data_IF_056375349102
#
_entry.id   IF_056375349102
#
_cell.length_a   1.000
_cell.length_b   1.000
_cell.length_c   1.000
_cell.angle_alpha   90.00
_cell.angle_beta   90.00
_cell.angle_gamma   90.00
#
_symmetry.space_group_name_H-M   'P 1'
#
loop_
_entity.id
_entity.type
_entity.pdbx_description
1 polymer ?
#
# COMPACT_ATOMS: atom_id res chain seq x y z
N UNK A 1 -22.83 36.21 27.32
CA UNK A 1 -21.67 36.04 26.94
C UNK A 1 -21.19 34.66 26.15
N UNK A 2 -20.99 34.86 24.62
CA UNK A 2 -21.03 34.36 23.78
C UNK A 2 -18.95 33.56 24.00
N UNK A 3 -18.83 32.30 24.33
CA UNK A 3 -17.86 31.55 23.91
C UNK A 3 -17.67 30.57 22.35
N UNK A 4 -17.75 31.01 21.20
CA UNK A 4 -17.29 29.97 20.36
C UNK A 4 -16.32 29.32 20.23
N UNK A 5 -16.07 28.20 19.84
CA UNK A 5 -14.87 27.22 19.06
C UNK A 5 -14.19 26.35 19.67
N UNK A 6 -14.17 25.00 19.12
CA UNK A 6 -14.59 24.80 17.57
C UNK A 6 -14.35 23.14 17.25
N UNK A 7 -15.41 23.03 16.55
CA UNK A 7 -15.65 22.23 15.70
C UNK A 7 -14.65 22.19 14.56
N UNK A 8 -13.72 21.06 14.67
CA UNK A 8 -12.87 21.26 13.46
C UNK A 8 -13.06 20.22 12.72
N UNK A 9 -13.48 21.08 11.28
CA UNK A 9 -13.61 20.39 9.87
C UNK A 9 -12.92 19.56 9.67
N UNK A 10 -12.74 17.89 9.64
CA UNK A 10 -11.66 17.88 8.99
C UNK A 10 -11.70 17.27 8.16
N UNK A 11 -10.70 18.31 6.72
CA UNK A 11 -11.22 18.75 5.40
C UNK A 11 -10.90 16.78 4.98
N UNK A 12 -12.11 16.68 3.70
CA UNK A 12 -11.49 14.90 3.11
C UNK A 12 -10.02 15.07 3.07
N UNK A 13 -9.30 14.27 2.41
CA UNK A 13 -8.36 14.00 1.79
C UNK A 13 -8.58 13.43 0.46
N UNK A 14 -8.23 14.20 -0.76
CA UNK A 14 -8.43 14.01 -1.68
C UNK A 14 -6.87 14.44 -2.99
N UNK A 15 -7.09 14.03 -3.78
CA UNK A 15 -6.38 13.73 -4.62
C UNK A 15 -6.81 14.74 -6.02
N UNK A 16 -5.98 15.09 -6.77
CA UNK A 16 -6.25 16.31 -8.16
C UNK A 16 -5.91 15.42 -8.99
N UNK A 17 -6.83 15.03 -9.85
CA UNK A 17 -5.80 14.40 -11.42
C UNK A 17 -4.91 15.32 -12.07
N UNK A 18 -4.31 14.69 -13.03
CA UNK A 18 -2.78 15.43 -13.64
C UNK A 18 -1.85 16.56 -12.31
N UNK A 19 -1.78 16.88 -11.52
CA UNK A 19 -1.46 17.63 -10.13
C UNK A 19 -0.46 16.73 -10.02
N UNK A 20 0.89 16.73 -9.55
CA UNK A 20 2.12 16.18 -9.00
C UNK A 20 2.30 16.13 -7.26
N UNK A 21 1.96 15.31 -6.90
CA UNK A 21 2.53 14.59 -5.49
C UNK A 21 3.60 15.89 -5.02
N UNK A 22 2.95 16.66 -3.97
CA UNK A 22 4.42 16.97 -3.17
C UNK A 22 5.19 16.74 -2.63
N UNK A 23 5.00 15.01 -2.62
CA UNK A 23 6.47 14.11 -1.81
C UNK A 23 6.85 13.75 -3.31
N UNK A 24 7.84 13.38 -2.92
CA UNK A 24 8.38 12.84 -4.15
C UNK A 24 9.27 11.20 -3.62
N UNK A 25 9.57 10.60 -4.99
CA UNK A 25 10.37 8.92 -4.30
C UNK A 25 11.56 9.34 -3.65
N UNK A 26 11.25 8.85 -2.60
CA UNK A 26 12.31 8.50 -1.46
C UNK A 26 12.24 6.89 -0.68
N UNK A 27 12.87 7.21 0.46
CA UNK A 27 12.92 6.20 0.86
C UNK A 27 11.28 5.68 2.21
N UNK A 28 10.78 6.54 2.23
CA UNK A 28 9.26 6.68 2.78
C UNK A 28 8.06 6.74 1.98
N UNK A 29 8.60 6.67 0.54
CA UNK A 29 7.48 7.44 -0.78
C UNK A 29 7.78 6.55 -1.62
N UNK A 30 7.17 5.59 -2.01
CA UNK A 30 6.64 4.98 -3.63
C UNK A 30 5.63 5.20 -4.36
N UNK A 31 5.56 5.31 -5.53
CA UNK A 31 4.90 5.83 -6.68
C UNK A 31 4.65 4.66 -8.12
N UNK A 32 3.49 3.73 -7.91
CA UNK A 32 3.36 2.85 -8.86
C UNK A 32 1.52 2.96 -9.53
N UNK A 33 1.81 3.13 -10.82
CA UNK A 33 0.81 3.65 -12.18
C UNK A 33 0.31 2.67 -11.94
N UNK A 34 -0.37 1.15 -10.92
CA UNK A 34 -0.94 -0.16 -11.20
C UNK A 34 -1.04 -0.48 -9.77
N UNK A 35 -1.94 -1.41 -9.84
CA UNK A 35 -2.02 -1.99 -8.44
C UNK A 35 -1.74 -3.55 -8.67
N UNK A 36 -0.55 -4.03 -9.02
CA UNK A 36 -0.25 -5.45 -9.08
C UNK A 36 0.67 -5.62 -7.77
N UNK A 37 -0.31 -6.26 -6.67
CA UNK A 37 0.73 -6.26 -5.75
C UNK A 37 1.36 -7.62 -5.63
N UNK A 38 1.03 -8.56 -6.04
CA UNK A 38 2.41 -9.64 -6.00
C UNK A 38 2.90 -10.21 -7.19
N UNK A 39 4.25 -11.35 -7.73
CA UNK A 39 3.81 -11.50 -8.95
C UNK A 39 2.94 -12.61 -9.38
N UNK A 40 2.08 -13.21 -8.88
CA UNK A 40 0.87 -13.91 -9.72
C UNK A 40 -0.13 -12.72 -10.49
N UNK A 41 -0.30 -11.38 -9.77
CA UNK A 41 -0.91 -10.60 -10.39
C UNK A 41 -0.55 -10.28 -12.03
N UNK A 42 0.50 -10.72 -12.60
CA UNK A 42 1.47 -10.15 -14.13
C UNK A 42 1.34 -11.07 -14.59
N UNK A 43 0.93 -10.96 -15.60
CA UNK A 43 1.19 -12.03 -16.62
C UNK A 43 2.29 -12.51 -16.86
N UNK A 44 3.16 -13.54 -17.06
CA UNK A 44 4.61 -14.27 -17.33
C UNK A 44 4.99 -13.56 -18.46
N UNK A 45 4.20 -13.04 -19.80
CA UNK A 45 4.65 -12.52 -20.61
C UNK A 45 5.29 -11.29 -20.24
N UNK A 46 4.61 -10.42 -19.39
CA UNK A 46 4.57 -8.89 -18.89
C UNK A 46 5.89 -8.73 -17.58
N UNK A 47 6.23 -9.81 -17.27
CA UNK A 47 6.92 -10.14 -15.96
C UNK A 47 8.64 -9.22 -16.50
N UNK A 48 9.01 -9.42 -17.64
CA UNK A 48 10.22 -8.43 -18.11
C UNK A 48 9.94 -7.00 -17.86
N UNK A 49 8.99 -6.44 -18.10
CA UNK A 49 8.32 -5.02 -18.05
C UNK A 49 8.89 -4.76 -16.71
N UNK A 50 9.91 -3.54 -16.43
CA UNK A 50 10.09 -3.15 -15.17
C UNK A 50 9.28 -2.10 -14.23
N UNK A 51 8.15 -1.68 -15.19
CA UNK A 51 7.23 -0.23 -14.97
C UNK A 51 6.15 -0.94 -14.15
N UNK A 52 5.67 -2.59 -13.95
CA UNK A 52 4.86 -3.40 -13.62
C UNK A 52 5.78 -4.23 -12.56
N UNK A 53 6.54 -4.42 -11.81
CA UNK A 53 7.16 -4.36 -10.62
C UNK A 53 6.03 -4.70 -9.66
N UNK A 54 5.54 -6.16 -8.92
CA UNK A 54 4.94 -6.41 -7.83
C UNK A 54 5.45 -5.07 -6.83
N UNK A 55 4.33 -4.76 -6.30
CA UNK A 55 4.02 -4.09 -5.38
C UNK A 55 4.49 -4.22 -4.02
N UNK A 56 4.91 -5.82 -3.33
CA UNK A 56 5.24 -6.73 -2.19
C UNK A 56 6.73 -6.39 -2.14
N UNK A 57 7.54 -5.60 -3.07
CA UNK A 57 9.03 -5.89 -3.40
C UNK A 57 9.14 -4.32 -2.52
N UNK A 58 8.44 -3.25 -2.68
CA UNK A 58 8.46 -2.02 -1.70
C UNK A 58 7.95 -2.78 -0.61
N UNK A 59 6.84 -2.97 0.21
CA UNK A 59 6.49 -3.17 1.12
C UNK A 59 7.50 -4.04 1.89
N UNK A 60 8.08 -5.15 1.58
CA UNK A 60 8.87 -5.62 1.97
C UNK A 60 10.49 -4.89 2.14
N UNK A 61 10.71 -3.80 1.57
CA UNK A 61 11.69 -3.12 1.77
C UNK A 61 11.25 -2.38 2.91
N UNK A 62 9.90 -1.83 2.80
CA UNK A 62 9.81 -0.62 4.01
C UNK A 62 9.72 -1.40 5.16
N UNK A 63 9.12 -2.60 5.55
CA UNK A 63 9.32 -3.26 6.70
C UNK A 63 10.24 -3.52 6.93
N UNK A 64 11.07 -3.83 5.67
CA UNK A 64 12.56 -4.22 6.27
C UNK A 64 13.55 -3.27 6.94
N UNK A 65 13.52 -2.13 6.39
CA UNK A 65 13.94 -0.73 6.88
C UNK A 65 13.76 -0.36 8.34
N UNK A 66 12.41 -0.36 8.73
CA UNK A 66 11.90 -0.56 9.92
C UNK A 66 11.41 0.77 10.19
N UNK A 67 11.47 2.15 9.46
CA UNK A 67 10.86 3.17 9.32
C UNK A 67 9.71 3.40 8.45
N UNK A 68 8.96 2.44 8.09
CA UNK A 68 7.90 2.20 7.41
C UNK A 68 7.88 2.96 5.94
N UNK A 69 6.66 3.07 5.38
CA UNK A 69 6.58 3.94 4.45
C UNK A 69 5.30 3.78 3.43
N UNK A 70 4.72 4.24 2.38
CA UNK A 70 3.31 4.74 1.84
C UNK A 70 4.04 4.42 0.01
N UNK A 71 2.73 3.21 -0.06
CA UNK A 71 2.86 2.93 -1.52
C UNK A 71 1.98 4.05 -2.28
N UNK A 72 1.92 4.68 -2.94
CA UNK A 72 0.88 5.38 -3.98
C UNK A 72 0.71 4.57 -5.43
N UNK A 73 -0.76 3.96 -5.63
CA UNK A 73 -0.96 3.35 -6.80
C UNK A 73 -1.81 4.05 -7.64
N UNK A 74 -1.63 4.19 -8.43
CA UNK A 74 -2.51 5.19 -9.40
C UNK A 74 -1.75 6.36 -9.46
N UNK A 75 -0.25 6.65 -8.98
CA UNK A 75 0.49 7.56 -9.34
C UNK A 75 1.60 7.19 -10.23
N UNK A 76 2.22 8.44 -11.30
CA UNK A 76 3.22 7.67 -12.35
C UNK A 76 4.56 7.76 -11.64
N UNK A 77 5.38 7.59 -12.29
CA UNK A 77 6.87 7.51 -11.88
C UNK A 77 7.49 8.75 -11.60
N UNK A 78 6.94 9.67 -12.29
CA UNK A 78 6.91 11.41 -12.28
C UNK A 78 6.03 11.74 -11.01
N UNK A 79 5.51 11.36 -10.29
CA UNK A 79 4.47 11.84 -9.19
C UNK A 79 3.60 12.06 -9.44
N UNK A 80 3.04 12.36 -11.09
CA UNK A 80 1.69 12.70 -11.47
C UNK A 80 0.61 11.64 -11.14
N UNK A 81 -0.72 12.57 -10.91
CA UNK A 81 -1.49 11.60 -10.20
C UNK A 81 -2.68 11.23 -11.28
N UNK A 82 -2.68 9.93 -11.69
CA UNK A 82 -3.78 9.46 -12.86
C UNK A 82 -4.87 8.71 -12.07
N UNK A 83 -4.99 8.27 -10.72
CA UNK A 83 -6.04 7.51 -10.26
C UNK A 83 -6.36 6.11 -10.88
N UNK A 84 -6.83 5.22 -10.20
CA UNK A 84 -7.59 4.24 -10.99
C UNK A 84 -8.78 3.65 -10.45
N UNK A 85 -9.39 3.57 -11.12
CA UNK A 85 -11.13 3.28 -11.64
C UNK A 85 -11.56 2.16 -10.78
N UNK A 86 -12.01 2.42 -9.96
CA UNK A 86 -12.07 1.41 -8.51
C UNK A 86 -14.01 1.90 -8.33
N UNK A 87 -14.79 0.29 -8.63
CA UNK A 87 -15.90 -0.08 -8.00
C UNK A 87 -16.26 -0.41 -6.16
N UNK A 88 -16.78 -0.30 -5.75
CA UNK A 88 -16.94 -1.00 -4.46
C UNK A 88 -16.44 -2.81 -4.81
N UNK A 89 -16.90 -3.22 -5.34
CA UNK A 89 -16.31 -4.63 -5.25
C UNK A 89 -14.75 -4.89 -5.58
N UNK A 90 -14.52 -3.96 -6.71
CA UNK A 90 -12.66 -4.11 -6.78
C UNK A 90 -11.59 -3.23 -5.32
N UNK A 91 -12.71 -2.35 -4.78
CA UNK A 91 -11.96 -2.02 -2.93
C UNK A 91 -11.89 -3.09 -2.12
N UNK A 92 -12.77 -4.15 -1.89
CA UNK A 92 -12.94 -5.08 -1.76
C UNK A 92 -11.88 -6.38 -2.11
N UNK A 93 -11.48 -6.47 -3.10
CA UNK A 93 -10.47 -7.27 -3.60
C UNK A 93 -9.41 -6.67 -3.99
N UNK A 94 -8.73 -5.29 -3.80
CA UNK A 94 -7.84 -4.73 -3.16
C UNK A 94 -7.29 -4.98 -1.82
N UNK A 95 -8.35 -4.72 -1.09
CA UNK A 95 -7.66 -4.93 0.37
C UNK A 95 -8.10 -7.12 0.91
N UNK A 96 -8.46 -8.00 0.20
CA UNK A 96 -8.43 -8.74 0.00
C UNK A 96 -6.86 -9.78 -0.41
N UNK A 97 -6.25 -8.66 -1.79
CA UNK A 97 -5.41 -9.14 -2.09
C UNK A 97 -4.28 -9.02 -1.33
N UNK A 98 -4.38 -7.48 -0.32
CA UNK A 98 -3.23 -6.98 -0.13
C UNK A 98 -3.51 -7.38 1.12
N UNK A 99 -4.18 -8.14 1.98
CA UNK A 99 -4.32 -9.19 3.17
C UNK A 99 -3.46 -10.41 2.69
N UNK A 100 -4.04 -11.14 1.65
CA UNK A 100 -2.82 -12.51 1.06
C UNK A 100 -1.87 -12.17 0.68
N UNK A 101 -1.66 -11.22 0.28
CA UNK A 101 -0.18 -10.67 -0.06
C UNK A 101 0.58 -10.81 1.27
N UNK A 102 0.42 -10.64 2.30
CA UNK A 102 0.94 -10.00 3.46
C UNK A 102 0.69 -11.52 4.39
N UNK A 103 -0.22 -12.10 4.37
CA UNK A 103 -0.64 -13.47 5.18
C UNK A 103 0.71 -14.34 4.57
N UNK A 104 1.42 -14.18 3.13
CA UNK A 104 2.45 -14.85 2.59
C UNK A 104 3.62 -14.54 3.01
N UNK A 105 4.13 -13.44 3.69
CA UNK A 105 5.41 -12.85 3.89
C UNK A 105 5.69 -13.73 5.09
N UNK A 106 7.15 -13.99 4.89
CA UNK A 106 7.33 -14.78 6.25
C UNK A 106 8.81 -13.71 7.05
N UNK A 107 7.96 -13.44 8.44
CA UNK A 107 6.45 -13.65 9.17
C UNK A 107 6.28 -13.36 8.23
N UNK A 108 4.62 -13.96 8.56
CA UNK A 108 3.17 -12.93 8.08
C UNK A 108 3.19 -11.41 8.87
N UNK A 109 2.56 -10.76 7.89
CA UNK A 109 2.74 -9.11 8.34
C UNK A 109 0.93 -9.31 8.75
N UNK A 110 1.21 -8.52 10.33
CA UNK A 110 -0.39 -8.36 11.22
C UNK A 110 -0.90 -7.17 10.70
N UNK A 111 -2.53 -7.11 10.53
CA UNK A 111 -3.09 -5.56 10.14
C UNK A 111 -2.72 -4.74 11.04
N UNK A 112 -2.53 -4.70 12.23
CA UNK A 112 -2.12 -4.05 13.22
C UNK A 112 -0.38 -3.15 12.56
N UNK A 113 0.18 -3.78 11.22
CA UNK A 113 1.55 -2.75 10.80
C UNK A 113 1.06 -2.12 9.87
N UNK A 114 0.25 -2.12 9.07
CA UNK A 114 -0.20 -1.38 7.97
C UNK A 114 -1.51 -0.91 7.86
N UNK A 115 -1.80 -0.39 6.80
CA UNK A 115 -3.29 0.35 6.64
C UNK A 115 -3.82 0.69 5.25
N UNK A 116 -4.60 0.49 4.43
CA UNK A 116 -4.96 0.75 3.11
C UNK A 116 -6.05 1.57 2.96
N UNK A 117 -5.61 2.90 2.19
CA UNK A 117 -6.51 4.04 2.07
C UNK A 117 -7.41 4.33 0.76
N UNK A 118 -8.25 4.51 0.59
CA UNK A 118 -8.60 4.77 -0.98
C UNK A 118 -9.29 6.18 -1.41
N UNK A 119 -8.07 6.91 -1.62
CA UNK A 119 -8.28 8.42 -1.24
C UNK A 119 -9.01 8.95 -2.91
N UNK A 120 -10.04 9.81 -3.10
CA UNK A 120 -10.73 9.89 -4.04
C UNK A 120 -9.55 10.59 -4.96
N UNK A 121 -9.76 10.88 -6.18
CA UNK A 121 -9.47 11.84 -7.26
C UNK A 121 -10.31 12.31 -7.93
N UNK A 122 -10.22 13.87 -7.77
CA UNK A 122 -11.03 14.87 -8.07
C UNK A 122 -10.64 15.67 -9.67
N UNK A 123 -11.39 16.65 -10.50
CA UNK A 123 -11.08 16.99 -11.11
C UNK A 123 -10.31 18.45 -11.04
N UNK A 124 -10.93 18.97 -9.92
CA UNK A 124 -10.88 20.31 -9.49
C UNK A 124 -10.54 20.13 -7.68
N UNK A 125 -9.85 21.10 -7.39
CA UNK A 125 -9.92 20.80 -5.90
C UNK A 125 -11.35 21.31 -5.13
N UNK A 126 -12.38 21.65 -5.57
CA UNK A 126 -13.72 22.01 -4.94
C UNK A 126 -14.72 21.08 -5.38
N UNK A 127 -14.41 20.19 -6.01
CA UNK A 127 -15.64 19.41 -6.48
C UNK A 127 -15.14 17.61 -5.54
N UNK A 128 -15.29 16.80 -4.44
CA UNK A 128 -15.53 15.89 -4.07
C UNK A 128 -16.92 15.63 -4.61
N UNK A 129 -17.17 14.99 -5.79
CA UNK A 129 -17.86 14.52 -6.68
C UNK A 129 -18.81 13.87 -4.80
N UNK A 130 -20.45 14.26 -4.76
CA UNK A 130 -21.21 13.03 -4.36
C UNK A 130 -20.92 11.83 -4.59
N UNK A 131 -20.36 11.01 -3.98
CA UNK A 131 -19.86 9.73 -4.61
C UNK A 131 -20.86 9.11 -4.75
N UNK A 132 -21.69 8.58 -6.34
CA UNK A 132 -22.81 8.01 -6.01
C UNK A 132 -22.71 6.95 -5.15
N UNK A 133 -22.75 5.98 -4.68
CA UNK A 133 -23.06 5.27 -4.09
C UNK A 133 -23.84 4.02 -4.51
N UNK A 134 -23.63 3.24 -5.72
CA UNK A 134 -24.13 2.36 -6.38
C UNK A 134 -24.44 1.33 -5.41
N UNK A 135 -25.72 0.91 -5.50
CA UNK A 135 -26.51 0.32 -4.59
C UNK A 135 -25.51 -0.89 -4.80
N UNK A 136 -24.72 -1.75 -3.80
CA UNK A 136 -23.72 -2.78 -3.47
C UNK A 136 -24.51 -3.92 -3.25
N UNK A 137 -25.21 -4.92 -4.87
CA UNK A 137 -25.57 -5.98 -4.40
C UNK A 137 -24.84 -6.89 -3.01
N UNK A 138 -25.43 -6.98 -1.72
CA UNK A 138 -25.04 -7.78 -0.42
C UNK A 138 -24.74 -8.97 -1.45
N UNK A 139 -25.13 -10.28 -1.89
CA UNK A 139 -25.07 -11.17 -2.38
C UNK A 139 -24.16 -11.55 -3.32
N UNK A 140 -23.82 -10.57 -4.39
CA UNK A 140 -22.75 -10.45 -5.34
C UNK A 140 -21.54 -9.78 -4.72
N UNK A 141 -21.86 -8.99 -3.19
CA UNK A 141 -20.82 -8.64 -2.87
C UNK A 141 -19.71 -9.28 -1.94
N UNK A 142 -20.88 -10.92 -1.35
CA UNK A 142 -20.11 -11.80 -1.16
C UNK A 142 -19.67 -13.14 -1.88
N UNK A 143 -19.71 -12.81 -3.01
CA UNK A 143 -18.80 -13.46 -4.49
C UNK A 143 -17.57 -13.21 -3.80
N UNK A 144 -16.94 -15.14 -3.46
CA UNK A 144 -15.15 -15.17 -3.63
C UNK A 144 -14.36 -13.97 -4.60
N UNK A 145 -13.71 -13.30 -3.77
CA UNK A 145 -12.73 -12.99 -4.70
C UNK A 145 -11.85 -13.72 -5.59
N UNK A 146 -11.04 -13.45 -7.03
CA UNK A 146 -10.56 -14.83 -7.47
C UNK A 146 -8.83 -13.84 -7.17
N UNK A 147 -8.33 -14.21 -5.71
CA UNK A 147 -6.39 -13.90 -5.96
C UNK A 147 -5.63 -14.24 -6.71
N UNK A 148 -4.64 -14.17 -6.32
CA UNK A 148 -2.85 -14.82 -6.83
C UNK A 148 -3.58 -15.45 -8.35
N UNK A 149 -3.91 -14.04 -9.55
CA UNK A 149 -3.72 -14.77 -11.01
C UNK A 149 -3.69 -13.85 -11.86
N UNK A 150 -2.89 -13.70 -12.61
CA UNK A 150 -3.29 -12.26 -13.70
C UNK A 150 -4.11 -12.42 -14.45
N UNK A 151 -5.38 -13.23 -14.07
CA UNK A 151 -6.78 -13.13 -15.32
C UNK A 151 -7.89 -12.05 -14.35
N UNK A 152 -8.43 -11.42 -14.92
CA UNK A 152 -9.87 -10.58 -14.38
C UNK A 152 -10.43 -11.32 -13.36
N UNK A 153 -10.76 -11.46 -12.05
CA UNK A 153 -11.67 -11.34 -11.52
C UNK A 153 -12.95 -10.94 -11.80
N UNK A 154 -14.27 -11.99 -11.05
CA UNK A 154 -15.44 -11.25 -11.83
C UNK A 154 -15.78 -9.82 -10.87
N UNK A 155 -15.25 -9.25 -10.35
CA UNK A 155 -15.07 -7.87 -10.20
C UNK A 155 -14.51 -7.09 -11.13
N UNK A 156 -14.04 -7.31 -12.11
CA UNK A 156 -12.93 -6.40 -13.15
C UNK A 156 -13.94 -6.74 -14.32
N UNK A 157 -14.47 -7.81 -14.53
CA UNK A 157 -15.90 -8.22 -15.74
C UNK A 157 -16.58 -7.11 -15.13
N UNK A 158 -17.60 -7.32 -14.38
CA UNK A 158 -18.27 -6.02 -13.73
C UNK A 158 -18.40 -5.13 -13.91
N UNK A 159 -17.42 -4.46 -13.58
CA UNK A 159 -16.56 -3.23 -13.33
C UNK A 159 -16.41 -2.90 -15.26
N UNK A 160 -15.74 -3.68 -16.07
CA UNK A 160 -16.20 -3.80 -17.50
C UNK A 160 -17.32 -3.13 -18.20
N UNK A 161 -17.86 -4.28 -17.83
CA UNK A 161 -19.88 -4.11 -18.18
C UNK A 161 -20.40 -2.97 -18.06
N UNK A 162 -20.12 -2.83 -16.30
CA UNK A 162 -20.72 -1.10 -16.02
C UNK A 162 -20.16 0.36 -17.10
N UNK A 163 -19.11 -0.32 -17.27
CA UNK A 163 -18.10 1.06 -18.11
C UNK A 163 -18.75 0.66 -19.68
N UNK A 164 -18.98 -0.56 -20.12
CA UNK A 164 -19.86 -0.21 -21.23
C UNK A 164 -21.06 0.21 -21.17
N UNK A 165 -21.72 0.14 -20.18
CA UNK A 165 -22.87 0.71 -20.07
C UNK A 165 -23.42 2.04 -19.78
N UNK A 166 -22.04 2.83 -19.97
CA UNK A 166 -21.83 4.00 -19.28
C UNK A 166 -21.81 4.53 -17.94
N UNK A 167 -21.53 3.59 -17.26
CA UNK A 167 -21.42 3.86 -15.83
C UNK A 167 -19.64 4.12 -15.47
N UNK A 168 -19.00 5.08 -15.22
CA UNK A 168 -17.33 5.39 -15.08
C UNK A 168 -17.52 5.10 -13.46
N UNK A 169 -16.45 4.44 -12.91
CA UNK A 169 -16.41 4.15 -11.78
C UNK A 169 -15.47 5.34 -11.26
N UNK A 170 -15.57 5.74 -10.08
CA UNK A 170 -14.71 6.97 -9.58
C UNK A 170 -13.48 6.47 -9.74
N UNK A 171 -12.34 7.47 -9.37
CA UNK A 171 -10.99 7.22 -9.64
C UNK A 171 -10.19 7.47 -7.85
N UNK A 172 -9.81 6.95 -8.05
CA UNK A 172 -8.61 6.70 -6.63
C UNK A 172 -7.37 6.57 -6.62
N UNK A 173 -6.64 7.52 -6.11
CA UNK A 173 -5.37 6.72 -5.53
C UNK A 173 -5.35 6.01 -4.47
N UNK A 174 -4.56 4.96 -4.61
CA UNK A 174 -4.70 3.34 -3.31
C UNK A 174 -3.56 3.70 -2.64
N UNK A 175 -3.19 4.08 -1.09
CA UNK A 175 -2.29 4.66 -0.35
C UNK A 175 -2.23 3.11 0.47
N UNK A 176 -1.36 2.55 0.37
CA UNK A 176 -1.01 1.26 1.76
C UNK A 176 0.52 2.01 2.01
N UNK A 177 0.32 1.80 3.34
CA UNK A 177 0.82 2.68 4.63
C UNK A 177 1.48 1.25 5.40
N UNK A 178 2.36 1.20 5.69
CA UNK A 178 3.17 0.40 6.52
C UNK A 178 4.17 1.65 7.46
N UNK A 179 3.34 1.22 8.40
CA UNK A 179 3.67 1.87 9.68
C UNK A 179 5.41 1.11 10.34
N UNK A 180 5.96 2.42 10.49
CA UNK A 180 7.42 2.30 11.58
C UNK A 180 7.38 1.29 12.11
N UNK A 181 8.76 0.42 12.77
CA UNK A 181 8.79 -0.22 13.48
C UNK A 181 8.06 0.00 15.04
N UNK A 182 7.31 -0.96 15.75
CA UNK A 182 7.31 -0.91 16.89
C UNK A 182 7.86 -2.12 17.90
N UNK A 183 8.88 -1.32 18.58
CA UNK A 183 9.77 -2.37 19.56
C UNK A 183 8.53 -3.28 20.54
N UNK A 184 7.49 -2.97 20.85
CA UNK A 184 6.85 -4.09 21.47
C UNK A 184 5.74 -5.05 20.83
N UNK A 185 6.10 -5.07 19.38
CA UNK A 185 5.34 -5.68 18.49
C UNK A 185 5.74 -7.36 19.10
N UNK A 186 5.38 -8.36 18.97
CA UNK A 186 5.66 -9.58 19.31
C UNK A 186 6.24 -10.08 18.22
N UNK A 187 6.55 -9.76 17.33
CA UNK A 187 7.35 -10.41 16.38
C UNK A 187 8.90 -9.64 16.43
N UNK A 188 9.45 -9.56 17.66
CA UNK A 188 10.51 -9.38 18.12
C UNK A 188 11.23 -10.22 18.00
N UNK A 189 12.69 -10.20 17.25
CA UNK A 189 13.67 -11.37 17.51
C UNK A 189 13.85 -11.96 18.90
N UNK A 190 14.20 -10.76 20.04
CA UNK A 190 14.86 -11.36 20.85
C UNK A 190 13.39 -10.22 22.02
N UNK A 191 12.98 -11.00 23.11
CA UNK A 191 12.29 -10.19 24.52
C UNK A 191 12.96 -9.55 25.07
N UNK A 192 14.52 -8.98 25.40
CA UNK A 192 15.60 -8.19 26.30
C UNK A 192 15.68 -7.10 25.69
N UNK A 193 16.18 -6.80 24.12
CA UNK A 193 16.43 -6.09 23.28
C UNK A 193 15.61 -6.00 21.45
N UNK A 194 14.49 -5.77 21.73
CA UNK A 194 13.72 -6.04 20.59
C UNK A 194 14.41 -5.50 19.31
N UNK A 195 14.89 -6.42 18.20
CA UNK A 195 14.70 -6.42 16.84
C UNK A 195 14.20 -6.80 16.20
N UNK A 196 13.70 -5.63 14.89
CA UNK A 196 12.97 -6.08 14.47
C UNK A 196 13.00 -7.04 13.29
N UNK A 197 11.92 -7.78 13.03
CA UNK A 197 12.21 -8.73 12.02
C UNK A 197 12.53 -9.20 11.04
N UNK A 198 13.40 -9.57 10.02
CA UNK A 198 13.79 -9.50 8.72
C UNK A 198 12.36 -10.28 7.81
N UNK A 199 11.91 -9.56 7.39
CA UNK A 199 10.76 -10.05 6.35
C UNK A 199 11.22 -10.79 5.22
N UNK A 200 10.71 -11.44 4.57
CA UNK A 200 10.70 -12.14 2.90
C UNK A 200 9.05 -11.80 2.63
N UNK A 201 9.33 -11.75 1.07
CA UNK A 201 8.10 -11.46 0.72
C UNK A 201 7.16 -12.88 -0.03
N UNK A 202 6.11 -12.54 -1.12
CA UNK A 202 6.05 -14.09 -1.06
C UNK A 202 6.48 -15.10 -2.02
N UNK A 203 7.71 -14.69 -2.82
CA UNK A 203 8.37 -14.97 -3.66
C UNK A 203 9.81 -15.91 -2.63
N UNK A 204 10.05 -15.38 -1.24
CA UNK A 204 11.06 -15.81 0.00
C UNK A 204 12.60 -14.88 -0.64
N UNK A 205 11.80 -13.29 -0.94
CA UNK A 205 12.94 -12.79 -1.06
C UNK A 205 13.22 -11.72 -0.19
N UNK A 206 13.81 -10.86 0.03
CA UNK A 206 14.28 -9.92 1.33
C UNK A 206 14.69 -8.88 0.41
N UNK A 207 13.90 -7.31 1.14
CA UNK A 207 14.53 -6.18 0.11
C UNK A 207 14.44 -5.39 1.23
N UNK A 208 15.41 -4.59 0.93
CA UNK A 208 15.51 -3.29 1.81
C UNK A 208 15.75 -1.73 0.58
N UNK A 209 15.10 -0.67 1.21
CA UNK A 209 15.59 0.43 0.98
C UNK A 209 16.79 1.23 1.35
N UNK A 210 17.25 1.68 0.39
CA UNK A 210 18.39 3.25 0.41
C UNK A 210 18.25 3.70 -0.31
N UNK A 211 19.31 4.86 0.20
CA UNK A 211 19.31 6.46 -1.20
C UNK A 211 19.66 5.73 -2.37
N UNK A 212 18.64 5.55 -3.49
CA UNK A 212 18.63 5.23 -4.81
C UNK A 212 17.86 4.24 -5.05
N UNK A 213 17.08 3.70 -4.25
CA UNK A 213 16.01 2.74 -4.54
C UNK A 213 15.80 1.12 -3.98
N UNK A 214 15.02 -0.01 -4.17
CA UNK A 214 14.74 -0.92 -3.66
C UNK A 214 16.11 -2.02 -4.26
N UNK A 215 16.85 -2.54 -3.20
CA UNK A 215 17.89 -3.67 -3.24
C UNK A 215 17.65 -4.72 -2.57
N UNK A 216 18.47 -6.04 -2.53
CA UNK A 216 19.10 -7.14 -1.67
C UNK A 216 19.55 -7.01 -0.76
N UNK A 217 19.28 -7.13 0.62
CA UNK A 217 20.05 -6.55 1.56
C UNK A 217 21.75 -7.70 1.32
N UNK A 218 22.66 -7.16 2.10
CA UNK A 218 23.58 -8.19 2.24
C UNK A 218 23.89 -8.67 3.82
N UNK A 219 24.40 -9.87 4.16
CA UNK A 219 24.29 -10.79 5.30
C UNK A 219 24.70 -9.18 6.29
N UNK A 220 26.06 -8.67 5.90
CA UNK A 220 26.49 -7.51 6.53
C UNK A 220 25.32 -6.01 6.89
N UNK A 221 24.76 -5.90 5.98
CA UNK A 221 23.60 -4.49 5.92
C UNK A 221 22.49 -5.52 7.21
N UNK A 222 22.22 -6.54 6.81
CA UNK A 222 21.60 -7.03 8.16
C UNK A 222 21.99 -7.41 9.52
N UNK A 223 23.13 -7.60 9.58
CA UNK A 223 23.64 -7.19 10.71
C UNK A 223 24.17 -5.98 11.13
N UNK A 224 24.20 -5.08 10.25
CA UNK A 224 23.98 -3.71 10.88
C UNK A 224 22.72 -2.95 11.32
N UNK A 225 21.91 -3.57 10.38
CA UNK A 225 20.43 -3.36 11.05
C UNK A 225 20.22 -3.64 12.15
N UNK A 226 20.66 -5.02 12.67
CA UNK A 226 19.88 -5.36 13.75
C UNK A 226 21.11 -4.79 15.05
N UNK A 227 22.19 -4.10 14.78
CA UNK A 227 22.77 -3.28 15.49
C UNK A 227 22.46 -1.91 15.94
N UNK A 228 21.83 -1.37 14.74
CA UNK A 228 21.12 -0.27 15.00
C UNK A 228 19.93 -0.06 15.68
N UNK A 229 19.01 -1.00 15.59
CA UNK A 229 18.29 -1.32 16.40
C UNK A 229 18.32 -1.56 17.97
N UNK A 230 19.75 -2.56 18.53
CA UNK A 230 19.90 -2.54 19.83
C UNK A 230 20.26 -1.32 20.27
N UNK A 231 21.22 -0.29 19.34
CA UNK A 231 21.46 0.78 20.01
C UNK A 231 20.55 1.85 19.99
N UNK A 232 19.67 1.97 19.58
CA UNK A 232 18.43 2.28 19.15
C UNK A 232 17.37 2.26 21.04
N UNK A 233 17.57 0.79 20.81
CA UNK A 233 16.51 0.45 22.20
C UNK A 233 17.75 0.72 23.66
N UNK A 234 18.94 0.65 23.74
CA UNK A 234 19.66 1.18 24.46
C UNK A 234 19.97 2.59 24.93
N UNK A 235 19.15 3.56 24.10
CA UNK A 235 19.27 4.76 23.75
C UNK A 235 18.29 5.39 24.60
N UNK A 236 17.14 4.43 24.03
CA UNK A 236 15.74 5.09 24.98
C UNK A 236 15.61 4.70 26.21
N UNK A 237 15.96 3.34 26.59
CA UNK A 237 16.45 3.24 27.95
C UNK A 237 16.95 3.51 29.21
N UNK A 238 17.65 4.50 28.81
CA UNK A 238 18.80 5.65 29.70
C UNK A 238 18.10 6.85 30.32
N UNK A 239 17.16 6.81 29.58
CA UNK A 239 16.23 8.32 30.18
C UNK A 239 14.91 7.50 30.78
#
# INVERSE_FOLDING_TARGET
>A
MTSNGESGDSAVKVYVKEERLTVEEDMLHEFKGHRNFSKDDIPQAAIINKTQRPISRNLCGFLNTGAGGVVYCGVTDNGEVQGIHLTNYQKDHVLLSVQDLFSRFEPPVDSSMYTVHFVPVVTENDHVPDIPSFPVDPEQRNTPHILRTSKYCWCDKDASAQHDFGMISQLYVIEIEVFPWNPKSPLSVTSVTPIHPLFCNEEGLHFVRRLGGLHRPTLAEVIQLAEADTARYHTMNKE
#
